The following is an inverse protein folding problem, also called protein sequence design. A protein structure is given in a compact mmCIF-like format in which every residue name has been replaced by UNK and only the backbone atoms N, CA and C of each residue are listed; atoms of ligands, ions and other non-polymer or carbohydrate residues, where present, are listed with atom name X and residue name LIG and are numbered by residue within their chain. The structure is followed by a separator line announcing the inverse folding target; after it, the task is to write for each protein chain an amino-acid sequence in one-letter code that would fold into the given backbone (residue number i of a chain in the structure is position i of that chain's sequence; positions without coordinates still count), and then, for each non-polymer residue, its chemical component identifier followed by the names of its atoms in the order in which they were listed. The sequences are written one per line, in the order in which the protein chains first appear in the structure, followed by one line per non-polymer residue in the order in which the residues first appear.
data_IF_965551237465
#
_entry.id   IF_965551237465
#
_cell.length_a   1.000
_cell.length_b   1.000
_cell.length_c   1.000
_cell.angle_alpha   90.00
_cell.angle_beta   90.00
_cell.angle_gamma   90.00
#
_symmetry.space_group_name_H-M   'P 1'
#
loop_
_entity.id
_entity.type
_entity.pdbx_description
1 polymer ?
#
# COMPACT_ATOMS: atom_id res chain seq x y z
N UNK A 1 20.93 -12.81 -40.38
CA UNK A 1 19.42 -12.29 -40.46
C UNK A 1 19.35 -11.55 -38.92
N UNK A 2 20.30 -10.48 -38.36
CA UNK A 2 19.91 -10.13 -37.26
C UNK A 2 18.90 -9.12 -37.14
N UNK A 3 18.00 -9.50 -37.10
CA UNK A 3 16.60 -8.90 -36.96
C UNK A 3 16.47 -8.14 -35.52
N UNK A 4 16.86 -6.85 -35.85
CA UNK A 4 16.29 -5.55 -34.99
C UNK A 4 16.88 -5.41 -33.78
N UNK A 5 18.45 -4.81 -34.29
CA UNK A 5 19.08 -4.54 -33.02
C UNK A 5 19.19 -3.81 -31.98
N UNK A 6 19.23 -3.92 -30.70
CA UNK A 6 18.84 -3.82 -29.40
C UNK A 6 18.28 -2.38 -29.18
N UNK A 7 19.41 -1.82 -30.09
CA UNK A 7 19.02 -0.14 -30.13
C UNK A 7 17.81 0.36 -30.75
N UNK A 8 17.25 -0.62 -31.66
CA UNK A 8 15.32 0.21 -31.86
C UNK A 8 14.31 -0.73 -30.87
N UNK A 9 14.83 -1.55 -30.37
CA UNK A 9 13.81 -1.77 -29.31
C UNK A 9 13.89 -0.66 -27.96
N UNK A 10 14.78 -0.38 -28.06
CA UNK A 10 15.03 1.01 -27.02
C UNK A 10 14.56 2.23 -27.10
N UNK A 11 14.26 2.35 -28.49
CA UNK A 11 13.54 3.44 -29.35
C UNK A 11 12.24 3.74 -29.25
N UNK A 12 11.72 2.33 -29.47
CA UNK A 12 10.11 1.99 -29.31
C UNK A 12 10.06 1.60 -28.07
N UNK A 13 10.61 1.65 -27.25
CA UNK A 13 10.39 1.77 -25.72
C UNK A 13 10.18 3.39 -25.55
N UNK A 14 11.25 3.93 -25.83
CA UNK A 14 11.12 5.42 -25.53
C UNK A 14 10.07 5.98 -25.87
N UNK A 15 9.50 5.89 -27.35
CA UNK A 15 8.43 6.17 -27.72
C UNK A 15 6.73 5.82 -26.83
N UNK A 16 6.75 4.82 -27.06
CA UNK A 16 6.19 4.55 -25.82
C UNK A 16 5.35 5.21 -24.90
N UNK A 17 6.63 5.47 -24.09
CA UNK A 17 6.54 6.03 -22.90
C UNK A 17 6.26 7.59 -23.21
N UNK A 18 6.87 7.99 -24.08
CA UNK A 18 5.99 9.59 -24.11
C UNK A 18 4.80 9.51 -24.71
N UNK A 19 3.87 8.75 -25.37
CA UNK A 19 2.67 8.61 -26.06
C UNK A 19 2.09 8.06 -24.62
N UNK A 20 1.98 7.30 -23.95
CA UNK A 20 1.34 6.89 -22.71
C UNK A 20 1.86 7.60 -21.36
N UNK A 21 3.02 8.33 -21.17
CA UNK A 21 3.64 8.96 -20.26
C UNK A 21 4.41 8.11 -19.05
N UNK A 22 4.75 8.61 -18.24
CA UNK A 22 5.50 7.70 -17.27
C UNK A 22 4.80 7.23 -16.15
N UNK A 23 3.40 8.04 -16.12
CA UNK A 23 2.59 7.79 -14.81
C UNK A 23 1.54 7.03 -15.08
N UNK A 24 1.19 6.23 -16.46
CA UNK A 24 0.03 5.62 -16.90
C UNK A 24 0.92 3.93 -17.30
N UNK A 25 1.95 3.67 -17.29
CA UNK A 25 2.79 2.42 -17.51
C UNK A 25 3.11 1.96 -16.18
N UNK A 26 3.27 2.47 -15.10
CA UNK A 26 3.90 1.60 -13.71
C UNK A 26 2.59 1.30 -13.31
N UNK A 27 1.44 2.06 -12.95
CA UNK A 27 -0.20 1.66 -12.83
C UNK A 27 -0.13 0.63 -13.58
N UNK A 28 -0.65 0.63 -14.84
CA UNK A 28 -0.66 -0.93 -16.00
C UNK A 28 0.18 -1.68 -15.34
N UNK A 29 1.37 -2.34 -15.53
CA UNK A 29 2.25 -2.79 -15.27
C UNK A 29 2.45 -3.44 -13.89
N UNK A 30 2.05 -2.47 -12.50
CA UNK A 30 1.61 -2.95 -11.74
C UNK A 30 0.45 -4.25 -11.19
N UNK A 31 -0.33 -3.86 -12.34
CA UNK A 31 -2.11 -5.06 -11.81
C UNK A 31 -1.61 -6.28 -12.77
N UNK A 32 -1.06 -6.09 -14.28
CA UNK A 32 -0.44 -7.24 -14.88
C UNK A 32 0.56 -7.91 -13.82
N UNK A 33 1.43 -7.35 -13.27
CA UNK A 33 2.81 -7.82 -12.43
C UNK A 33 1.72 -8.72 -11.28
N UNK A 34 0.90 -8.45 -10.58
CA UNK A 34 0.03 -8.75 -9.59
C UNK A 34 -0.76 -9.92 -10.16
N UNK A 35 -1.25 -9.96 -11.27
CA UNK A 35 -1.72 -10.97 -12.04
C UNK A 35 -1.01 -12.69 -12.06
N UNK A 36 0.27 -12.03 -12.84
CA UNK A 36 1.15 -13.15 -13.10
C UNK A 36 1.94 -13.49 -12.32
N UNK A 37 1.95 -12.79 -11.17
CA UNK A 37 2.82 -13.07 -9.64
C UNK A 37 1.71 -14.27 -8.62
N UNK A 38 0.15 -13.55 -9.07
CA UNK A 38 -0.46 -14.27 -8.32
C UNK A 38 -0.70 -16.36 -9.23
N UNK A 39 -0.67 -15.86 -10.60
CA UNK A 39 -0.97 -17.27 -11.24
C UNK A 39 0.31 -18.08 -11.41
N UNK A 40 1.65 -17.30 -10.94
CA UNK A 40 2.72 -18.22 -10.47
C UNK A 40 2.84 -18.46 -9.63
N UNK A 41 2.73 -18.04 -8.75
CA UNK A 41 2.03 -18.74 -6.89
C UNK A 41 1.16 -19.53 -7.04
N UNK A 42 -0.06 -19.65 -7.52
CA UNK A 42 -1.01 -20.74 -7.84
C UNK A 42 -0.17 -21.93 -8.50
N UNK A 43 0.77 -21.65 -9.87
CA UNK A 43 1.39 -22.56 -9.92
C UNK A 43 2.38 -23.59 -9.37
N UNK A 44 3.11 -23.10 -8.41
CA UNK A 44 4.06 -23.37 -7.32
C UNK A 44 3.15 -23.81 -6.03
N UNK A 45 1.84 -23.44 -5.92
CA UNK A 45 1.38 -24.02 -4.30
C UNK A 45 0.55 -25.78 -4.71
N UNK A 46 0.50 -25.57 -6.32
CA UNK A 46 0.28 -27.28 -6.27
C UNK A 46 1.18 -27.73 -6.55
N UNK A 47 2.39 -27.39 -6.58
CA UNK A 47 3.80 -28.27 -6.22
C UNK A 47 4.33 -28.27 -4.59
N UNK A 48 4.05 -27.39 -4.09
CA UNK A 48 4.51 -27.36 -2.56
C UNK A 48 3.22 -26.69 -1.70
N UNK A 49 2.84 -27.05 -0.88
CA UNK A 49 1.81 -26.96 -0.23
C UNK A 49 2.22 -25.54 1.03
N UNK A 50 2.80 -24.63 0.85
CA UNK A 50 2.90 -23.29 1.82
C UNK A 50 2.83 -22.09 1.17
N UNK A 51 1.70 -21.34 1.94
CA UNK A 51 1.03 -20.11 1.31
C UNK A 51 2.23 -18.95 1.56
N UNK A 52 2.52 -18.34 0.76
CA UNK A 52 3.21 -17.11 1.02
C UNK A 52 2.14 -16.22 1.16
N UNK A 53 2.45 -15.53 2.41
CA UNK A 53 1.61 -14.56 2.87
C UNK A 53 1.70 -13.33 1.72
N UNK A 54 0.49 -12.55 2.14
CA UNK A 54 -0.10 -11.17 1.21
C UNK A 54 1.14 -10.15 1.75
N UNK A 55 2.23 -10.51 1.80
CA UNK A 55 2.77 -9.09 1.79
C UNK A 55 2.76 -7.89 1.09
N UNK A 56 1.56 -7.18 1.50
CA UNK A 56 1.77 -5.16 1.53
C UNK A 56 1.73 -4.71 0.68
N UNK A 57 0.47 -4.05 0.21
CA UNK A 57 0.30 -2.30 -0.57
C UNK A 57 -1.07 -2.34 0.56
N UNK A 58 -0.87 -2.02 1.58
CA UNK A 58 -2.14 -1.22 2.49
C UNK A 58 -0.72 -1.12 4.06
N UNK A 59 0.16 -0.39 4.43
CA UNK A 59 -0.26 0.19 5.90
C UNK A 59 -1.67 0.77 6.22
N UNK A 60 -2.16 -0.13 7.44
CA UNK A 60 -3.32 1.46 7.67
C UNK A 60 -2.13 2.67 7.92
N UNK A 61 -3.11 4.13 7.74
CA UNK A 61 -2.35 4.83 8.26
C UNK A 61 -2.46 5.05 9.74
N UNK A 62 -0.29 5.03 9.94
CA UNK A 62 -0.69 4.85 11.46
C UNK A 62 -2.03 5.73 11.94
N UNK A 63 -2.46 5.54 12.89
CA UNK A 63 -3.19 6.65 13.74
C UNK A 63 -2.39 7.66 14.34
N UNK A 64 -3.27 9.10 13.27
CA UNK A 64 -2.64 10.35 13.92
C UNK A 64 -4.28 10.95 15.02
N UNK A 65 -4.50 10.17 15.42
CA UNK A 65 -4.98 10.62 16.86
C UNK A 65 -3.93 11.17 17.49
N UNK A 66 -4.53 12.62 17.37
CA UNK A 66 -3.88 13.53 18.72
C UNK A 66 -5.03 12.84 19.89
N UNK A 67 -4.13 12.44 20.67
CA UNK A 67 -4.82 11.96 21.82
C UNK A 67 -5.70 13.55 21.90
N UNK A 68 -6.35 13.93 22.53
CA UNK A 68 -7.07 15.23 23.30
C UNK A 68 -6.82 14.73 24.31
N UNK A 69 -5.37 15.86 24.45
CA UNK A 69 -5.02 16.61 26.03
C UNK A 69 -6.18 16.75 26.33
N UNK A 70 -7.21 15.71 27.22
CA UNK A 70 -7.69 15.65 28.58
C UNK A 70 -6.81 16.42 29.69
N UNK A 71 -7.59 17.62 29.72
CA UNK A 71 -7.10 18.33 30.73
C UNK A 71 -7.78 17.31 32.19
N UNK A 72 -6.48 16.79 33.02
CA UNK A 72 -5.90 16.82 34.31
C UNK A 72 -7.47 16.94 34.88
N UNK A 73 -9.09 16.68 35.20
CA UNK A 73 -9.83 17.23 36.23
C UNK A 73 -9.21 16.44 37.67
N UNK A 74 -8.47 17.07 37.89
CA UNK A 74 -8.62 16.75 39.53
C UNK A 74 -9.25 17.99 40.23
N UNK A 75 -10.53 17.42 40.17
CA UNK A 75 -11.32 18.25 41.45
C UNK A 75 -12.31 17.15 41.65
N UNK A 76 -11.95 16.58 43.27
CA UNK A 76 -13.32 15.68 43.58
C UNK A 76 -13.03 17.20 44.95
N UNK A 77 -13.69 17.67 44.72
CA UNK A 77 -13.85 18.53 45.96
C UNK A 77 -15.13 19.17 45.29
N UNK A 78 -16.42 18.21 45.53
CA UNK A 78 -18.11 18.57 46.59
C UNK A 78 -17.49 18.43 47.89
N UNK A 79 -17.51 19.89 48.37
CA UNK A 79 -18.23 19.47 49.66
C UNK A 79 -19.58 21.11 49.18
N UNK A 80 -20.44 20.45 49.00
CA UNK A 80 -21.51 20.95 49.21
C UNK A 80 -22.64 19.94 49.79
N UNK A 81 -22.56 20.47 51.11
CA UNK A 81 -23.71 19.46 51.82
C UNK A 81 -24.30 20.93 52.78
N UNK A 82 -25.38 21.15 52.04
CA UNK A 82 -25.91 22.16 53.60
C UNK A 82 -26.20 21.22 54.77
N UNK A 83 -25.69 21.37 55.63
CA UNK A 83 -25.99 20.90 57.12
C UNK A 83 -25.99 22.19 58.05
N UNK A 84 -26.59 22.35 58.10
CA UNK A 84 -26.89 23.51 59.99
C UNK A 84 -28.46 24.57 59.62
N UNK A 85 -28.99 24.25 60.46
CA UNK A 85 -28.96 24.26 61.90
C UNK A 85 -28.85 25.73 62.77
#
# INVERSE_FOLDING_TARGET
MGSFSIWHWLIVLVIVLLLFGAGKLPNVMGDIAKGVKAFKAGLKDEDEANPPAATTAQAPPAAINPAPTQPVQTQPADPAKPHQG
#
